data_IF_992786826199
#
_entry.id   IF_992786826199
#
_cell.length_a   1.000
_cell.length_b   1.000
_cell.length_c   1.000
_cell.angle_alpha   90.00
_cell.angle_beta   90.00
_cell.angle_gamma   90.00
#
_symmetry.space_group_name_H-M   'P 1'
#
loop_
_entity.id
_entity.type
_entity.pdbx_description
1 polymer ?
#
# COMPACT_ATOMS: atom_id res chain seq x y z
N UNK A 1 17.33 -8.49 2.05
CA UNK A 1 16.35 -7.78 2.07
C UNK A 1 16.30 -7.05 3.46
N UNK A 2 17.23 -7.27 4.19
CA UNK A 2 16.74 -6.60 5.34
C UNK A 2 17.66 -4.93 4.83
N UNK A 3 18.61 -4.78 3.81
CA UNK A 3 18.74 -3.61 3.70
C UNK A 3 17.99 -2.89 3.18
N UNK A 4 17.23 -3.51 2.13
CA UNK A 4 15.53 -2.51 1.40
C UNK A 4 14.70 -2.49 3.15
N UNK A 5 14.69 -3.31 3.44
CA UNK A 5 13.71 -2.72 5.27
C UNK A 5 14.71 -1.94 5.99
N UNK A 6 15.75 -1.86 5.77
CA UNK A 6 16.40 -0.72 7.02
C UNK A 6 16.34 0.83 6.09
N UNK A 7 16.70 0.67 4.66
CA UNK A 7 16.32 1.92 3.90
C UNK A 7 14.98 2.43 3.62
N UNK A 8 14.12 1.88 4.10
CA UNK A 8 12.68 2.03 3.84
C UNK A 8 11.73 2.73 2.91
N UNK A 9 13.14 2.62 2.03
CA UNK A 9 12.06 3.00 0.85
C UNK A 9 11.30 2.03 -0.19
N UNK A 10 11.82 1.32 -0.31
CA UNK A 10 11.26 -0.12 -0.43
C UNK A 10 9.63 -0.49 -0.20
N UNK A 11 9.84 -0.54 0.86
CA UNK A 11 8.57 -0.99 1.58
C UNK A 11 7.99 -0.16 2.43
N UNK A 12 7.99 1.16 2.22
CA UNK A 12 6.99 2.70 2.58
C UNK A 12 6.10 2.05 1.82
N UNK A 13 5.01 2.33 2.70
CA UNK A 13 3.14 2.60 2.23
C UNK A 13 3.28 3.22 1.19
N UNK A 14 3.72 4.33 0.56
CA UNK A 14 3.84 5.19 -0.32
C UNK A 14 4.21 4.43 -1.67
N UNK A 15 5.14 3.72 -1.33
CA UNK A 15 5.77 2.89 -2.63
C UNK A 15 5.12 1.65 -2.67
N UNK A 16 4.93 1.34 -2.00
CA UNK A 16 3.73 -0.02 -1.63
C UNK A 16 2.39 0.42 -2.36
N UNK A 17 2.39 1.13 -2.24
CA UNK A 17 0.45 1.78 -3.03
C UNK A 17 0.91 2.14 -4.61
N UNK A 18 2.24 2.78 -4.68
CA UNK A 18 2.10 3.27 -6.36
C UNK A 18 2.26 1.55 -6.94
N UNK A 19 2.97 0.56 -6.17
CA UNK A 19 3.29 -0.59 -6.75
C UNK A 19 2.19 -1.21 -7.07
N UNK A 20 1.05 -1.43 -5.88
CA UNK A 20 0.24 -2.43 -6.10
C UNK A 20 -1.12 -1.18 -5.19
N UNK A 21 -1.96 -0.83 -6.37
CA UNK A 21 -2.71 0.36 -5.83
C UNK A 21 -4.52 -0.74 -5.34
N UNK A 22 -4.46 -1.49 -6.15
CA UNK A 22 -5.64 -2.52 -5.21
C UNK A 22 -5.55 -3.04 -4.98
N UNK A 23 -4.47 -3.50 -4.34
CA UNK A 23 -4.06 -4.23 -3.68
C UNK A 23 -4.25 -3.64 -1.57
N UNK A 24 -3.47 -2.41 -2.60
CA UNK A 24 -3.44 -1.64 -0.88
C UNK A 24 -5.04 -0.77 -1.12
N UNK A 25 -5.64 -0.45 -1.95
CA UNK A 25 -7.31 -0.22 -1.55
C UNK A 25 -8.13 -1.14 -0.48
N UNK A 26 -7.59 -2.57 -0.76
CA UNK A 26 -8.55 -3.89 -0.46
C UNK A 26 -8.02 -3.94 1.05
N UNK A 27 -6.42 -3.26 1.49
CA UNK A 27 -6.17 -3.76 2.67
C UNK A 27 -6.24 -2.74 3.45
N UNK A 28 -5.93 -1.33 3.17
CA UNK A 28 -5.69 0.19 3.90
C UNK A 28 -6.81 1.16 3.33
N UNK A 29 -6.57 1.35 2.18
CA UNK A 29 -7.28 2.42 0.99
C UNK A 29 -9.01 2.54 1.67
N UNK A 30 -9.63 1.55 1.67
CA UNK A 30 -11.26 1.22 2.63
C UNK A 30 -11.19 1.57 3.61
N UNK A 31 -10.77 1.64 4.50
CA UNK A 31 -10.59 2.11 5.98
C UNK A 31 -10.40 3.39 6.03
N UNK A 32 -9.34 4.02 5.40
CA UNK A 32 -8.80 5.79 5.46
C UNK A 32 -10.25 6.47 4.75
N UNK A 33 -9.89 7.36 5.72
CA UNK A 33 -11.03 8.21 5.41
C UNK A 33 -11.46 8.77 4.34
N UNK A 34 -12.34 8.37 3.50
CA UNK A 34 -12.70 9.67 2.31
C UNK A 34 -12.45 10.96 2.01
N UNK A 35 -13.39 11.61 3.29
CA UNK A 35 -13.07 13.03 3.86
C UNK A 35 -11.48 13.58 3.86
N UNK A 36 -10.65 13.00 4.26
CA UNK A 36 -9.28 13.22 4.30
C UNK A 36 -9.02 13.26 3.26
N UNK A 37 -9.17 12.72 2.60
CA UNK A 37 -8.54 12.39 0.93
C UNK A 37 -8.91 13.23 -0.16
N UNK A 38 -10.40 13.47 0.00
CA UNK A 38 -11.68 14.17 -1.46
C UNK A 38 -11.36 15.43 -1.14
N UNK A 39 -11.50 16.08 0.63
CA UNK A 39 -12.24 17.06 0.78
C UNK A 39 -10.55 18.15 0.93
N UNK A 40 -10.74 19.75 1.24
CA UNK A 40 -9.73 20.34 1.53
C UNK A 40 -9.79 20.64 2.79
N UNK A 41 -8.21 20.03 3.47
CA UNK A 41 -8.25 20.44 4.69
C UNK A 41 -8.26 21.80 5.30
N UNK A 42 -8.78 22.59 6.71
CA UNK A 42 -8.54 23.90 6.84
C UNK A 42 -7.15 24.43 6.82
N UNK A 43 -6.68 25.85 6.34
CA UNK A 43 -5.75 25.81 5.94
C UNK A 43 -5.15 25.38 5.01
N UNK A 44 -5.40 24.72 4.33
CA UNK A 44 -4.67 23.58 2.64
C UNK A 44 -4.78 24.73 1.49
N UNK A 45 -3.84 24.93 0.61
CA UNK A 45 -4.08 25.48 -0.41
C UNK A 45 -4.51 24.61 -1.40
N UNK A 46 -5.45 25.03 -2.47
CA UNK A 46 -5.97 24.84 -3.50
C UNK A 46 -5.88 24.17 -4.58
N UNK A 47 -4.10 24.21 -4.71
CA UNK A 47 -3.28 23.58 -5.70
C UNK A 47 -3.16 21.94 -5.17
N UNK A 48 -2.77 22.13 -3.36
CA UNK A 48 -2.00 21.06 -3.28
C UNK A 48 -3.82 19.83 -2.75
N UNK A 49 -4.73 20.23 -3.25
CA UNK A 49 -6.08 19.65 -2.45
C UNK A 49 -6.28 18.99 -3.73
N UNK A 50 -6.00 19.89 -4.99
CA UNK A 50 -5.92 19.92 -6.82
C UNK A 50 -4.78 18.38 -6.86
N UNK A 51 -3.98 18.46 -6.72
CA UNK A 51 -2.71 17.61 -6.61
C UNK A 51 -3.04 16.36 -5.91
N UNK A 52 -3.34 16.44 -4.44
CA UNK A 52 -4.19 15.16 -4.17
C UNK A 52 -5.17 14.38 -4.76
N UNK A 53 -6.05 15.32 -5.13
CA UNK A 53 -7.41 14.83 -6.10
C UNK A 53 -7.15 14.09 -7.54
N UNK A 54 -5.69 14.80 -7.84
CA UNK A 54 -5.46 14.23 -9.42
C UNK A 54 -4.66 12.93 -9.26
N UNK A 55 -4.19 12.71 -8.53
CA UNK A 55 -3.10 11.52 -7.59
C UNK A 55 -3.91 10.43 -7.85
N UNK A 56 -5.21 11.28 -6.56
CA UNK A 56 -5.84 9.66 -6.38
C UNK A 56 -6.51 9.14 -7.61
N UNK A 57 -7.41 10.05 -8.40
CA UNK A 57 -7.86 9.56 -9.79
C UNK A 57 -6.88 9.20 -10.73
N UNK A 58 -5.45 8.98 -10.44
CA UNK A 58 -4.63 8.34 -11.20
C UNK A 58 -4.57 6.85 -10.56
N UNK A 59 -4.22 7.16 -9.52
CA UNK A 59 -5.13 5.43 -8.63
C UNK A 59 -5.65 5.19 -9.00
N UNK A 60 -6.80 5.48 -8.57
CA UNK A 60 -8.22 5.11 -9.38
C UNK A 60 -8.61 4.39 -10.81
N UNK A 61 -7.87 4.86 -11.87
CA UNK A 61 -7.80 4.74 -13.08
C UNK A 61 -6.80 3.06 -13.00
N UNK A 62 -5.32 3.30 -11.89
CA UNK A 62 -4.56 2.22 -12.40
C UNK A 62 -5.26 0.84 -11.73
N UNK A 63 -6.11 1.38 -10.40
CA UNK A 63 -7.29 -0.06 -9.86
C UNK A 63 -8.43 -0.36 -10.51
N UNK A 64 -8.92 0.41 -11.38
CA UNK A 64 -10.27 -0.38 -12.35
C UNK A 64 -9.31 -1.05 -13.70
N UNK A 65 -7.88 -0.96 -13.99
CA UNK A 65 -7.04 -1.34 -15.03
C UNK A 65 -6.98 -2.63 -14.59
N UNK A 66 -6.35 -3.05 -12.52
CA UNK A 66 -6.16 -4.23 -12.27
C UNK A 66 -7.36 -4.94 -11.99
N UNK A 67 -8.35 -4.52 -11.89
CA UNK A 67 -9.86 -5.03 -11.39
C UNK A 67 -10.41 -5.90 -12.61
N UNK A 68 -9.88 -4.89 -14.10
CA UNK A 68 -10.52 -5.87 -15.11
C UNK A 68 -9.03 -6.65 -15.21
N UNK A 69 -8.43 -6.92 -15.25
CA UNK A 69 -7.45 -7.77 -15.39
C UNK A 69 -7.53 -9.14 -14.71
N UNK A 70 -7.77 -8.77 -13.55
CA UNK A 70 -8.42 -9.99 -12.43
C UNK A 70 -9.77 -10.43 -12.76
N UNK A 71 -10.21 -9.92 -13.86
CA UNK A 71 -12.04 -10.80 -13.60
C UNK A 71 -13.07 -9.83 -12.77
N UNK A 72 -12.69 -9.18 -11.99
CA UNK A 72 -13.41 -8.85 -10.61
C UNK A 72 -14.81 -8.04 -11.96
N UNK A 73 -15.92 -7.97 -10.91
CA UNK A 73 -17.15 -8.07 -11.63
C UNK A 73 -17.41 -6.21 -11.74
N UNK A 74 -18.10 -5.79 -12.29
CA UNK A 74 -18.11 -4.01 -12.28
C UNK A 74 -19.07 -3.34 -11.27
N UNK A 75 -20.12 -4.51 -10.59
CA UNK A 75 -20.77 -4.59 -9.42
C UNK A 75 -19.56 -3.75 -8.06
N UNK A 76 -18.48 -4.98 -8.09
CA UNK A 76 -17.65 -4.75 -7.13
C UNK A 76 -16.61 -3.57 -7.28
N UNK A 77 -16.54 -2.83 -8.80
CA UNK A 77 -15.26 -2.09 -8.99
C UNK A 77 -15.47 -0.81 -8.00
N UNK A 78 -14.12 -0.58 -7.50
CA UNK A 78 -13.87 1.08 -6.68
C UNK A 78 -14.51 2.04 -7.58
N UNK A 79 -15.39 2.88 -6.59
CA UNK A 79 -15.71 4.02 -7.34
C UNK A 79 -15.58 4.85 -6.72
N UNK A 80 -15.42 6.15 -7.63
CA UNK A 80 -14.94 7.25 -6.71
C UNK A 80 -15.79 7.98 -6.18
N UNK A 81 -15.23 8.18 -5.13
CA UNK A 81 -16.26 9.24 -3.84
C UNK A 81 -17.01 10.49 -4.77
N UNK A 82 -18.25 10.63 -4.83
CA UNK A 82 -18.66 11.58 -5.98
C UNK A 82 -18.92 12.69 -4.92
N UNK A 83 -18.31 13.82 -4.96
CA UNK A 83 -18.76 15.30 -3.88
C UNK A 83 -20.55 15.15 -4.46
N UNK A 84 -21.61 14.54 -3.49
CA UNK A 84 -22.78 15.12 -3.36
C UNK A 84 -23.05 16.43 -2.88
N UNK A 85 -22.40 17.75 -3.36
CA UNK A 85 -22.86 18.77 -2.67
C UNK A 85 -23.39 19.70 -4.19
N UNK A 86 -24.11 19.45 -4.34
CA UNK A 86 -25.74 19.40 -5.13
C UNK A 86 -26.85 19.97 -4.40
N UNK A 87 -26.97 21.53 -3.94
CA UNK A 87 -28.10 21.57 -3.11
C UNK A 87 -29.47 21.26 -4.03
N UNK A 88 -30.27 19.92 -3.63
CA UNK A 88 -31.49 19.40 -4.56
C UNK A 88 -32.55 19.92 -3.54
N UNK A 89 -33.04 20.52 -4.17
CA UNK A 89 -34.62 21.40 -4.23
C UNK A 89 -35.36 19.69 -3.57
N UNK A 90 -36.38 20.22 -2.89
CA UNK A 90 -36.94 18.57 -1.85
C UNK A 90 -37.50 17.88 -2.94
N UNK A 91 -37.00 16.46 -3.06
CA UNK A 91 -37.61 15.41 -3.30
C UNK A 91 -37.22 14.03 -2.53
N UNK A 92 -37.29 13.81 -1.28
CA UNK A 92 -36.71 12.25 -0.86
C UNK A 92 -37.32 11.54 -1.46
N UNK A 93 -35.97 10.57 -1.51
CA UNK A 93 -35.75 8.96 -1.87
C UNK A 93 -34.40 8.80 -0.76
N UNK A 94 -34.78 8.11 0.23
CA UNK A 94 -34.00 7.43 1.04
C UNK A 94 -34.00 6.39 0.44
N UNK A 95 -32.45 6.45 -0.20
CA UNK A 95 -31.70 5.24 -0.55
C UNK A 95 -30.36 5.53 -0.80
N UNK A 96 -29.80 6.80 0.48
CA UNK A 96 -28.72 6.80 0.54
C UNK A 96 -27.92 5.28 1.48
N UNK A 97 -27.74 4.44 0.68
CA UNK A 97 -27.11 3.24 1.72
C UNK A 97 -25.97 3.50 2.29
N UNK A 98 -26.29 4.15 3.61
CA UNK A 98 -25.13 3.94 4.64
C UNK A 98 -24.47 2.92 3.95
N UNK A 99 -23.26 2.71 3.40
CA UNK A 99 -22.11 2.24 3.29
C UNK A 99 -21.39 2.39 4.69
N UNK A 100 -21.59 1.70 6.17
CA UNK A 100 -20.97 1.64 7.30
C UNK A 100 -19.73 1.35 7.02
N UNK A 101 -18.54 2.01 6.16
CA UNK A 101 -17.23 1.47 5.91
C UNK A 101 -17.17 1.34 7.29
N UNK A 102 -16.49 -0.02 7.96
CA UNK A 102 -15.82 -0.46 8.88
C UNK A 102 -14.99 0.84 9.41
N UNK A 103 -15.08 1.81 10.53
CA UNK A 103 -14.21 2.24 11.05
C UNK A 103 -13.21 1.86 11.74
N UNK A 104 -12.11 1.20 11.08
CA UNK A 104 -10.97 -0.01 12.25
C UNK A 104 -10.66 1.07 13.25
N UNK A 105 -9.94 0.55 14.53
CA UNK A 105 -9.09 1.66 15.12
C UNK A 105 -7.73 1.70 14.65
N UNK A 106 -7.01 2.49 15.47
CA UNK A 106 -5.91 2.82 15.05
C UNK A 106 -4.71 1.04 15.16
N UNK A 107 -5.28 0.47 15.96
CA UNK A 107 -4.21 -0.58 16.01
C UNK A 107 -4.35 -1.54 15.23
N UNK A 108 -5.96 -1.94 14.36
CA UNK A 108 -6.90 -2.89 13.52
C UNK A 108 -5.78 -1.78 12.28
N UNK A 109 -5.85 -0.64 12.01
CA UNK A 109 -5.55 -0.40 10.97
C UNK A 109 -3.90 -0.47 10.69
N UNK A 110 -3.18 -0.49 11.83
CA UNK A 110 -1.60 -1.47 11.84
C UNK A 110 -1.67 -2.73 11.29
N UNK A 111 -2.78 -3.21 11.76
CA UNK A 111 -2.06 -4.68 11.36
C UNK A 111 -2.96 -4.91 10.06
N UNK A 112 -3.88 -3.76 9.56
CA UNK A 112 -4.39 -4.46 7.70
C UNK A 112 -2.41 -3.74 6.75
N UNK A 113 -1.90 -2.55 7.28
CA UNK A 113 -0.32 -2.31 6.95
C UNK A 113 0.34 -3.14 6.97
N UNK A 114 0.60 -4.23 8.23
CA UNK A 114 1.37 -4.98 8.27
C UNK A 114 0.75 -6.06 7.51
N UNK A 115 -0.60 -6.80 7.48
CA UNK A 115 -0.75 -7.64 6.11
C UNK A 115 -0.75 -7.29 4.46
N UNK A 116 -0.71 -5.97 4.77
CA UNK A 116 -0.56 -5.60 2.83
C UNK A 116 0.94 -5.45 2.81
N UNK A 117 2.01 -5.37 3.90
CA UNK A 117 3.46 -5.17 3.97
C UNK A 117 4.21 -6.64 4.17
N UNK A 118 3.31 -7.99 4.39
CA UNK A 118 3.70 -8.89 4.53
C UNK A 118 3.28 -9.95 3.41
N UNK A 119 1.95 -9.54 2.43
CA UNK A 119 1.74 -9.90 0.93
C UNK A 119 3.12 -9.08 0.28
N UNK A 120 3.81 -8.21 0.14
CA UNK A 120 4.33 -7.27 -0.64
C UNK A 120 5.69 -8.00 -0.28
N UNK A 121 5.90 -8.24 0.70
CA UNK A 121 6.89 -9.14 0.83
C UNK A 121 7.43 -10.47 -0.09
N UNK A 122 6.17 -11.50 0.73
CA UNK A 122 6.09 -12.57 -0.28
C UNK A 122 5.71 -12.43 -1.63
N UNK A 123 5.53 -11.27 -2.08
CA UNK A 123 5.73 -11.06 -3.78
C UNK A 123 7.00 -11.12 -4.59
N UNK A 124 7.76 -10.22 -3.54
CA UNK A 124 9.34 -10.10 -3.27
C UNK A 124 10.13 -11.06 -3.36
N UNK A 125 9.64 -12.00 -2.65
CA UNK A 125 10.29 -13.53 -2.08
C UNK A 125 10.79 -14.41 -3.61
N UNK A 126 8.98 -14.42 -4.11
CA UNK A 126 8.78 -15.07 -5.09
C UNK A 126 9.07 -14.14 -6.51
N UNK A 127 9.68 -13.41 -6.41
CA UNK A 127 10.10 -12.84 -7.68
C UNK A 127 8.90 -12.13 -8.75
N UNK A 128 8.25 -12.22 -7.76
CA UNK A 128 6.78 -11.64 -8.76
C UNK A 128 6.83 -10.18 -8.75
N UNK A 129 7.53 -9.45 -8.43
CA UNK A 129 7.71 -8.06 -8.24
C UNK A 129 8.66 -7.23 -9.78
N UNK A 130 9.01 -7.98 -10.56
CA UNK A 130 10.30 -7.94 -11.31
C UNK A 130 10.04 -6.74 -12.24
N UNK A 131 8.81 -6.19 -12.72
CA UNK A 131 7.86 -4.74 -13.08
C UNK A 131 8.91 -3.49 -11.95
N UNK A 132 9.58 -3.37 -10.91
CA UNK A 132 9.70 -2.52 -10.26
C UNK A 132 11.00 -3.50 -9.25
N UNK A 133 11.53 -4.10 -9.38
CA UNK A 133 12.78 -4.93 -9.11
C UNK A 133 13.57 -5.68 -10.04
N UNK A 134 14.58 -5.25 -10.62
CA UNK A 134 15.90 -5.81 -11.36
C UNK A 134 15.87 -7.09 -10.44
N UNK A 135 15.39 -8.30 -10.32
CA UNK A 135 15.76 -9.03 -9.29
C UNK A 135 17.38 -10.18 -9.91
N UNK A 136 17.87 -10.05 -11.00
CA UNK A 136 19.07 -10.27 -11.71
C UNK A 136 19.48 -9.25 -11.15
N UNK A 137 19.78 -8.32 -11.27
CA UNK A 137 21.12 -7.15 -10.68
C UNK A 137 21.02 -7.54 -9.12
N UNK A 138 20.44 -8.24 -8.58
CA UNK A 138 20.21 -8.27 -6.99
C UNK A 138 20.79 -10.08 -6.76
N UNK A 139 20.79 -10.77 -7.86
CA UNK A 139 21.60 -11.80 -7.53
C UNK A 139 22.72 -12.08 -8.00
N UNK A 140 23.02 -10.79 -8.82
CA UNK A 140 24.34 -11.14 -9.05
C UNK A 140 25.14 -9.77 -8.25
N UNK A 141 24.61 -9.06 -7.17
CA UNK A 141 25.15 -8.30 -5.97
C UNK A 141 26.48 -9.21 -4.68
N UNK A 142 27.14 -9.15 -5.24
CA UNK A 142 28.03 -10.22 -4.33
C UNK A 142 28.56 -9.53 -3.25
N UNK A 143 28.31 -7.95 -3.08
CA UNK A 143 28.22 -7.54 -1.53
C UNK A 143 27.56 -8.03 -0.41
N UNK A 144 26.17 -8.41 -1.24
CA UNK A 144 25.25 -8.70 -0.27
C UNK A 144 25.36 -10.46 0.53
N UNK A 145 25.96 -11.04 -0.06
CA UNK A 145 26.86 -11.85 0.32
C UNK A 145 27.51 -11.91 1.07
N UNK A 146 28.47 -10.99 1.33
CA UNK A 146 29.49 -10.69 2.45
C UNK A 146 28.74 -10.60 3.83
N UNK A 147 27.54 -10.03 3.74
CA UNK A 147 27.12 -9.55 5.01
C UNK A 147 26.74 -11.00 6.30
N UNK A 148 26.23 -12.53 5.46
CA UNK A 148 25.78 -13.38 6.31
C UNK A 148 27.13 -13.64 6.37
N UNK A 149 28.30 -14.06 5.26
CA UNK A 149 29.79 -14.32 5.41
C UNK A 149 30.17 -14.27 7.01
N UNK A 150 30.07 -12.88 7.14
CA UNK A 150 30.48 -12.27 8.58
C UNK A 150 29.90 -12.82 9.80
N UNK A 151 28.65 -13.18 9.75
CA UNK A 151 27.75 -12.98 10.91
C UNK A 151 27.59 -14.42 11.31
N UNK A 152 27.72 -15.58 10.32
CA UNK A 152 27.61 -16.96 10.21
C UNK A 152 29.14 -17.61 10.70
N UNK A 153 30.27 -16.26 10.81
CA UNK A 153 31.74 -16.51 11.44
C UNK A 153 31.88 -16.19 12.76
N UNK A 154 31.30 -15.20 13.34
CA UNK A 154 31.39 -14.96 13.92
C UNK A 154 29.82 -15.72 15.51
N UNK A 155 28.87 -16.63 14.94
CA UNK A 155 28.33 -17.30 15.67
C UNK A 155 29.10 -18.50 15.42
N UNK A 156 30.01 -19.00 14.93
CA UNK A 156 30.78 -19.70 14.88
C UNK A 156 31.84 -20.29 15.67
N UNK A 157 32.65 -18.70 16.04
CA UNK A 157 33.71 -18.76 16.85
C UNK A 157 32.91 -18.43 18.38
N UNK A 158 31.61 -17.61 18.72
CA UNK A 158 31.14 -17.93 20.22
C UNK A 158 30.75 -19.00 20.26
N UNK A 159 30.60 -19.69 19.66
CA UNK A 159 30.01 -21.55 20.09
C UNK A 159 31.79 -22.27 20.52
N UNK A 160 32.90 -22.03 19.98
CA UNK A 160 34.52 -21.74 20.21
C UNK A 160 35.05 -21.63 22.08
N UNK A 161 34.39 -20.66 22.46
CA UNK A 161 34.66 -20.08 23.41
C UNK A 161 33.43 -20.48 24.93
N UNK A 162 32.06 -21.07 24.41
CA UNK A 162 31.03 -21.52 25.39
C UNK A 162 31.75 -22.98 26.06
N UNK A 163 32.63 -23.43 25.21
CA UNK A 163 32.55 -24.84 25.47
C UNK A 163 34.09 -24.86 26.50
N UNK A 164 34.70 -23.90 27.38
CA UNK A 164 35.43 -24.01 28.08
C UNK A 164 34.88 -24.09 30.07
#
# INVERSE_FOLDING_TARGET
>A
MDKLMSEGNYFSEDAMREREPYLHHEYVGKFQDPYGRSMPRPGERWSETLMRRAEEAILLTKIRGEQQRLGVHESEWVQPVHDQNGITDGTATASSMNIERPVLSPAEMQEQLDQFTYIMQQKFLSGQDHEHVNYSKIDEDETLDDHWSKEANYDAEEKYFEED
#
